data_IF_269209723422
#
_entry.id   IF_269209723422
#
_cell.length_a   1.000
_cell.length_b   1.000
_cell.length_c   1.000
_cell.angle_alpha   90.00
_cell.angle_beta   90.00
_cell.angle_gamma   90.00
#
_symmetry.space_group_name_H-M   'P 1'
#
loop_
_entity.id
_entity.type
_entity.pdbx_description
1 polymer ?
#
# COMPACT_ATOMS: atom_id res chain seq x y z
N UNK A 1 -9.13 5.03 17.38
CA UNK A 1 -9.66 6.19 18.60
C UNK A 1 -10.75 7.22 18.14
N UNK A 2 -11.26 8.47 18.99
CA UNK A 2 -12.56 9.36 18.19
C UNK A 2 -11.64 11.13 17.84
N UNK A 3 -10.40 10.48 17.52
CA UNK A 3 -9.99 11.83 16.95
C UNK A 3 -10.35 12.10 15.37
N UNK A 4 -10.88 13.24 15.34
CA UNK A 4 -11.47 13.42 14.32
C UNK A 4 -10.52 13.44 12.48
N UNK A 5 -9.68 14.35 12.95
CA UNK A 5 -8.23 14.24 11.96
C UNK A 5 -7.26 12.87 12.86
N UNK A 6 -6.65 12.26 11.82
CA UNK A 6 -5.58 11.46 12.08
C UNK A 6 -4.66 11.57 11.20
N UNK A 7 -3.36 11.60 12.07
CA UNK A 7 -2.31 12.04 11.53
C UNK A 7 -0.93 11.38 11.23
N UNK A 8 0.12 11.03 10.68
CA UNK A 8 0.60 10.13 10.19
C UNK A 8 2.15 10.04 9.79
N UNK A 9 3.16 9.41 9.78
CA UNK A 9 3.95 9.47 8.85
C UNK A 9 4.29 8.93 7.71
N UNK A 10 4.19 9.61 6.29
CA UNK A 10 4.46 9.00 5.05
C UNK A 10 5.97 8.96 4.32
N UNK A 11 6.39 7.88 3.12
CA UNK A 11 7.22 7.88 2.44
C UNK A 11 8.92 7.67 3.24
N UNK A 12 8.50 7.71 4.66
CA UNK A 12 9.73 7.45 5.08
C UNK A 12 11.03 5.69 5.03
N UNK A 13 9.92 5.06 4.13
CA UNK A 13 10.33 4.02 3.58
C UNK A 13 11.45 3.66 2.21
N UNK A 14 11.98 5.51 1.90
CA UNK A 14 11.88 5.31 0.47
C UNK A 14 13.14 6.81 0.75
N UNK A 15 14.32 6.66 0.00
CA UNK A 15 15.25 7.67 -0.27
C UNK A 15 14.23 8.98 -0.61
N UNK A 16 14.79 10.19 0.47
CA UNK A 16 14.38 11.78 0.16
C UNK A 16 13.06 11.47 0.74
N UNK A 17 12.64 10.50 0.88
CA UNK A 17 11.04 10.93 1.37
C UNK A 17 9.69 11.25 0.36
N UNK A 18 9.29 12.80 1.13
CA UNK A 18 8.61 13.23 -0.05
C UNK A 18 9.13 14.47 -0.44
N UNK A 19 10.78 14.70 -0.39
CA UNK A 19 11.26 15.97 -0.77
C UNK A 19 12.46 15.84 -1.94
N UNK A 20 12.43 16.37 -3.02
CA UNK A 20 13.20 16.76 -3.65
C UNK A 20 14.62 17.43 -3.54
N UNK A 21 15.53 17.17 -3.19
CA UNK A 21 16.62 17.47 -2.75
C UNK A 21 17.78 17.23 -3.08
N UNK A 22 19.03 18.12 -2.92
CA UNK A 22 20.29 17.99 -2.67
C UNK A 22 20.91 18.56 -1.67
N UNK A 23 20.17 18.67 -0.96
CA UNK A 23 20.41 19.60 0.91
C UNK A 23 21.35 18.49 1.77
N UNK A 24 22.81 18.79 2.25
CA UNK A 24 22.85 17.75 3.10
C UNK A 24 22.30 17.59 4.22
N UNK A 25 22.48 16.74 5.16
CA UNK A 25 21.26 16.13 6.32
C UNK A 25 20.39 15.26 6.00
N UNK A 26 19.72 15.20 4.70
CA UNK A 26 18.52 14.62 4.75
C UNK A 26 18.18 12.77 5.32
N UNK A 27 17.11 12.92 5.35
CA UNK A 27 17.04 11.55 5.56
C UNK A 27 17.60 10.81 5.22
N UNK A 28 18.28 9.48 6.15
CA UNK A 28 19.13 8.38 5.24
C UNK A 28 18.43 7.26 5.89
N UNK A 29 17.91 6.36 4.34
CA UNK A 29 16.75 5.47 4.37
C UNK A 29 17.91 4.22 4.77
N UNK A 30 18.30 3.93 6.23
CA UNK A 30 18.48 2.74 6.36
C UNK A 30 17.74 2.16 7.17
N UNK A 31 17.63 0.57 7.43
CA UNK A 31 16.73 0.20 8.23
C UNK A 31 16.49 0.64 10.16
N UNK A 32 17.81 0.80 10.65
CA UNK A 32 17.37 1.38 12.06
C UNK A 32 16.95 2.66 12.04
N UNK A 33 17.31 3.55 11.17
CA UNK A 33 16.54 5.27 10.74
C UNK A 33 15.14 4.76 10.29
N UNK A 34 14.68 3.77 9.48
CA UNK A 34 13.05 3.84 9.83
C UNK A 34 12.55 3.27 10.57
N UNK A 35 13.08 2.34 11.33
CA UNK A 35 12.56 1.89 12.91
C UNK A 35 12.18 2.53 13.57
N UNK A 36 13.40 3.65 13.76
CA UNK A 36 13.80 4.72 14.63
C UNK A 36 12.38 5.80 14.75
N UNK A 37 12.72 6.06 13.54
CA UNK A 37 11.40 7.49 13.12
C UNK A 37 9.94 6.56 13.30
N UNK A 38 9.48 5.56 13.07
CA UNK A 38 8.15 4.43 12.98
C UNK A 38 8.13 4.41 15.19
N UNK A 39 8.64 4.04 15.72
CA UNK A 39 8.70 3.87 16.73
C UNK A 39 8.58 4.83 17.60
N UNK A 40 9.13 6.58 17.27
CA UNK A 40 9.15 7.62 17.76
C UNK A 40 7.31 8.21 17.59
N UNK A 41 7.49 8.08 16.06
CA UNK A 41 5.94 8.33 15.79
C UNK A 41 5.03 7.66 16.67
N UNK A 42 4.96 6.46 16.82
CA UNK A 42 4.18 5.33 17.30
C UNK A 42 3.88 5.94 18.90
N UNK A 43 4.99 6.28 19.41
CA UNK A 43 5.01 6.69 20.98
C UNK A 43 4.50 7.96 20.99
N UNK A 44 4.40 8.59 20.05
CA UNK A 44 4.14 10.08 19.92
C UNK A 44 2.55 10.10 19.89
N UNK A 45 2.10 9.04 19.11
CA UNK A 45 0.18 9.06 18.96
C UNK A 45 -0.06 9.60 17.61
N UNK A 46 0.97 9.20 16.73
CA UNK A 46 0.69 9.19 15.15
C UNK A 46 -0.09 8.17 14.77
N UNK A 47 -0.85 7.98 14.44
CA UNK A 47 -2.28 7.39 13.84
C UNK A 47 -1.80 6.46 12.44
N UNK A 48 -1.10 6.57 11.83
CA UNK A 48 -0.18 5.90 10.53
C UNK A 48 0.96 6.02 10.50
N UNK A 49 1.22 4.96 9.56
CA UNK A 49 2.86 5.06 9.19
C UNK A 49 2.35 4.29 7.53
N UNK A 50 2.48 5.03 6.73
CA UNK A 50 2.37 5.14 5.23
C UNK A 50 3.60 5.00 4.16
N UNK A 51 4.02 3.60 3.54
CA UNK A 51 5.08 3.84 2.96
C UNK A 51 4.85 4.19 1.53
N UNK A 52 5.96 4.66 0.79
CA UNK A 52 6.09 4.69 -0.74
C UNK A 52 6.05 3.36 -1.52
N UNK A 53 5.06 2.82 -2.79
CA UNK A 53 5.66 1.69 -3.26
C UNK A 53 6.62 2.34 -3.97
N UNK A 54 7.99 1.35 -4.38
CA UNK A 54 8.93 1.93 -5.46
C UNK A 54 9.63 0.83 -5.55
N UNK A 55 10.02 0.61 -6.72
CA UNK A 55 10.65 -0.39 -7.45
C UNK A 55 12.10 0.13 -8.15
N UNK A 56 12.04 1.93 -8.82
CA UNK A 56 13.15 2.13 -8.80
C UNK A 56 13.23 3.65 -8.70
N UNK A 57 13.85 4.39 -8.83
CA UNK A 57 14.19 5.77 -8.37
C UNK A 57 13.87 6.72 -9.92
N UNK A 58 13.66 7.69 -9.37
CA UNK A 58 13.50 8.55 -11.05
C UNK A 58 14.25 8.95 -11.98
N UNK A 59 15.85 8.72 -11.27
CA UNK A 59 16.90 9.30 -11.28
C UNK A 59 17.21 10.34 -11.53
N UNK A 60 18.45 10.73 -12.70
CA UNK A 60 18.76 12.56 -12.44
C UNK A 60 19.70 12.92 -11.14
N UNK A 61 20.13 13.58 -10.74
CA UNK A 61 20.93 13.77 -9.54
C UNK A 61 20.38 14.09 -8.53
N UNK A 62 19.70 13.76 -8.47
CA UNK A 62 19.17 13.43 -6.36
C UNK A 62 18.65 11.37 -6.65
N UNK A 63 18.28 11.17 -7.85
CA UNK A 63 17.94 9.62 -7.95
C UNK A 63 16.62 9.75 -6.54
N UNK A 64 15.92 10.51 -6.88
CA UNK A 64 14.59 10.57 -6.10
C UNK A 64 13.69 8.99 -5.79
N UNK A 65 13.34 8.76 -4.85
CA UNK A 65 12.90 7.61 -3.69
C UNK A 65 14.24 6.14 -5.11
N UNK A 66 15.37 5.98 -4.99
CA UNK A 66 16.20 5.69 -5.54
C UNK A 66 16.68 4.22 -4.56
N UNK A 67 16.25 4.37 -3.46
CA UNK A 67 16.51 3.35 -2.34
C UNK A 67 15.26 3.11 -2.01
N UNK A 68 14.85 2.10 -1.84
CA UNK A 68 13.30 1.46 -1.50
C UNK A 68 13.13 0.53 -0.41
N UNK A 69 12.84 0.57 0.70
CA UNK A 69 12.35 -0.97 1.47
C UNK A 69 10.80 -1.47 0.58
N UNK A 70 10.81 -2.55 0.11
CA UNK A 70 9.48 -2.99 0.05
C UNK A 70 8.18 -3.45 0.51
N UNK A 71 6.90 -2.54 0.55
CA UNK A 71 6.53 -2.05 1.37
C UNK A 71 5.67 -3.23 2.98
N UNK A 72 5.74 -4.41 1.95
CA UNK A 72 4.81 -5.62 2.81
C UNK A 72 5.95 -5.78 3.81
N UNK A 73 6.77 -6.04 3.35
CA UNK A 73 8.18 -6.42 4.26
C UNK A 73 8.12 -5.72 5.13
N UNK A 74 8.41 -4.23 4.95
CA UNK A 74 8.62 -2.94 5.53
C UNK A 74 7.45 -3.26 6.69
N UNK A 75 6.06 -3.12 6.33
CA UNK A 75 4.95 -3.31 7.22
C UNK A 75 5.34 -4.07 8.21
N UNK A 76 5.58 -5.67 7.72
CA UNK A 76 5.61 -6.75 8.72
C UNK A 76 6.54 -6.55 10.24
N UNK A 77 7.87 -5.74 9.44
CA UNK A 77 8.67 -5.18 10.45
C UNK A 77 8.64 -4.44 10.82
N UNK A 78 7.82 -3.49 11.00
CA UNK A 78 7.25 -1.97 12.06
C UNK A 78 6.06 -2.60 12.83
N UNK A 79 5.42 -3.98 12.15
CA UNK A 79 3.65 -4.15 12.97
C UNK A 79 4.15 -4.90 14.17
N UNK A 80 5.87 -5.21 13.92
CA UNK A 80 5.93 -6.18 15.12
C UNK A 80 7.05 -5.21 16.13
N UNK A 81 7.31 -4.16 15.81
CA UNK A 81 7.59 -3.22 17.04
C UNK A 81 7.23 -1.87 17.22
N UNK A 82 5.57 -1.84 16.98
CA UNK A 82 4.57 -0.99 16.98
C UNK A 82 3.52 -1.39 17.97
N UNK A 83 2.73 -0.33 18.59
CA UNK A 83 1.66 -0.93 19.38
C UNK A 83 0.33 -0.11 19.08
N UNK A 84 0.68 1.03 18.69
CA UNK A 84 -0.31 1.62 18.37
C UNK A 84 -0.77 1.99 16.85
N UNK A 85 -0.22 2.58 15.83
CA UNK A 85 0.24 3.10 14.74
C UNK A 85 -0.78 2.06 13.83
N UNK A 86 -1.65 2.77 13.20
CA UNK A 86 -1.71 1.35 11.88
C UNK A 86 -0.59 1.34 10.59
N UNK A 87 -0.16 -0.02 10.46
CA UNK A 87 0.82 0.17 9.50
C UNK A 87 0.39 -0.16 8.22
N UNK A 88 0.36 0.24 7.25
CA UNK A 88 0.24 0.07 6.06
C UNK A 88 1.00 -0.51 5.21
N UNK A 89 0.67 -1.33 4.04
CA UNK A 89 1.46 -1.16 3.06
C UNK A 89 0.71 -0.61 1.59
N UNK A 90 1.47 -0.43 0.37
CA UNK A 90 1.36 0.38 -0.57
C UNK A 90 1.62 -0.61 -1.66
N UNK A 91 0.48 -1.35 -2.16
CA UNK A 91 0.48 -2.16 -3.68
C UNK A 91 0.31 -1.80 -4.99
N UNK A 92 1.34 -1.96 -5.64
CA UNK A 92 1.43 -1.83 -6.88
C UNK A 92 0.55 -2.83 -7.80
N UNK A 93 -0.83 -2.73 -7.47
CA UNK A 93 -1.44 -3.99 -8.22
C UNK A 93 -0.95 -5.10 -9.17
N UNK A 94 -0.50 -4.66 -10.88
CA UNK A 94 0.27 -5.02 -11.44
C UNK A 94 1.70 -5.65 -11.29
N UNK A 95 1.77 -5.50 -9.98
CA UNK A 95 3.84 -6.40 -9.79
C UNK A 95 3.55 -7.20 -8.89
N UNK A 96 2.45 -7.69 -7.98
CA UNK A 96 1.63 -8.48 -6.93
C UNK A 96 0.54 -9.56 -7.43
N UNK A 97 0.67 -10.12 -7.30
CA UNK A 97 -0.80 -11.45 -7.85
C UNK A 97 -1.49 -10.74 -6.29
N UNK A 98 -3.11 -11.19 -6.54
CA UNK A 98 -4.12 -10.77 -5.26
C UNK A 98 -3.98 -12.11 -4.60
N UNK A 99 -3.33 -13.38 -4.72
CA UNK A 99 -3.50 -14.35 -4.04
C UNK A 99 -2.19 -14.24 -2.89
N UNK A 100 -0.81 -13.18 -3.35
CA UNK A 100 0.39 -13.15 -2.90
C UNK A 100 0.08 -12.24 -1.79
N UNK A 101 -0.87 -10.86 -2.28
CA UNK A 101 -1.19 -9.94 -1.22
C UNK A 101 -1.98 -10.31 -0.21
N UNK A 102 -3.11 -10.62 -0.62
CA UNK A 102 -4.47 -11.40 0.49
C UNK A 102 -3.04 -12.24 1.61
N UNK A 103 -1.88 -13.38 1.13
CA UNK A 103 -1.63 -13.66 2.47
C UNK A 103 -0.88 -12.89 2.93
N UNK A 104 0.25 -12.18 1.94
CA UNK A 104 1.01 -11.14 3.36
C UNK A 104 0.47 -10.09 3.80
N UNK A 105 -0.97 -9.48 3.72
CA UNK A 105 -1.50 -8.37 4.35
C UNK A 105 -2.50 -9.19 5.23
N UNK A 106 -2.76 -10.27 5.35
CA UNK A 106 -3.22 -11.27 6.39
C UNK A 106 -2.53 -11.57 7.28
N UNK A 107 -1.09 -12.02 6.82
CA UNK A 107 -0.30 -12.22 7.61
C UNK A 107 0.78 -11.06 8.98
N UNK A 108 0.34 -9.58 8.25
CA UNK A 108 1.09 -8.78 9.01
C UNK A 108 -0.10 -7.93 9.65
N UNK A 109 -1.46 -8.29 9.05
CA UNK A 109 -2.74 -7.88 10.56
C UNK A 109 -2.69 -8.62 11.67
N UNK A 110 -1.77 -10.04 10.92
CA UNK A 110 -2.04 -10.95 12.63
C UNK A 110 -0.82 -10.17 13.59
N UNK A 111 0.32 -10.44 12.98
CA UNK A 111 1.79 -9.76 13.54
C UNK A 111 1.59 -8.00 14.01
N UNK A 112 0.24 -7.34 13.76
CA UNK A 112 -0.02 -6.30 14.22
C UNK A 112 -0.95 -6.43 15.08
N UNK A 113 -1.91 -7.35 15.41
CA UNK A 113 -3.10 -7.34 16.13
C UNK A 113 -4.00 -6.76 15.27
N UNK A 114 -4.27 -6.52 14.03
CA UNK A 114 -5.25 -6.18 13.49
C UNK A 114 -5.23 -4.43 13.48
N UNK A 115 -4.30 -3.89 13.36
CA UNK A 115 -3.50 -2.27 12.67
C UNK A 115 -2.86 -2.49 11.47
N UNK A 116 -3.09 -3.38 10.27
CA UNK A 116 -3.07 -3.17 9.22
C UNK A 116 -4.24 -2.67 8.49
N UNK A 117 -3.71 -2.00 7.16
CA UNK A 117 -4.28 -1.07 6.43
C UNK A 117 -3.53 -1.41 4.93
N UNK A 118 -4.18 -1.45 3.41
CA UNK A 118 -4.08 -1.99 2.50
C UNK A 118 -3.70 -0.11 1.47
N UNK A 119 -2.67 0.56 1.06
CA UNK A 119 -3.06 1.50 0.00
C UNK A 119 -2.69 0.60 -1.34
N UNK A 120 -4.00 1.08 -2.03
CA UNK A 120 -3.98 0.16 -3.46
C UNK A 120 -3.43 1.27 -4.23
N UNK A 121 -2.34 1.02 -5.56
CA UNK A 121 -2.13 2.32 -6.51
C UNK A 121 -2.13 0.86 -7.80
N UNK A 122 -2.85 2.01 -8.34
CA UNK A 122 -3.57 0.61 -10.25
C UNK A 122 -2.23 0.78 -11.06
N UNK A 123 -0.83 1.55 -10.52
CA UNK A 123 0.69 1.59 -11.43
C UNK A 123 0.35 2.71 -12.35
N UNK A 124 1.33 3.44 -12.36
CA UNK A 124 1.19 4.50 -13.28
C UNK A 124 2.96 4.58 -13.97
N UNK A 125 4.00 4.41 -13.05
CA UNK A 125 5.52 4.20 -13.69
C UNK A 125 5.80 3.28 -14.06
N UNK A 126 5.94 3.50 -15.83
CA UNK A 126 5.98 2.63 -17.23
C UNK A 126 7.07 2.11 -16.70
N UNK A 127 8.58 2.52 -16.37
CA UNK A 127 9.77 1.82 -16.45
C UNK A 127 9.79 0.77 -15.23
N UNK A 128 8.82 0.69 -14.16
CA UNK A 128 8.73 -0.19 -13.21
C UNK A 128 8.00 -1.28 -13.36
N UNK A 129 6.69 -1.26 -14.21
CA UNK A 129 6.15 -2.13 -15.27
C UNK A 129 6.85 -3.32 -15.74
N UNK A 130 7.92 -2.23 -16.59
CA UNK A 130 8.76 -3.28 -17.79
C UNK A 130 9.66 -3.81 -16.56
N UNK A 131 10.16 -3.77 -15.26
CA UNK A 131 10.87 -4.49 -14.72
C UNK A 131 10.26 -5.75 -14.70
N UNK A 132 9.05 -6.18 -14.00
CA UNK A 132 8.31 -7.23 -14.30
C UNK A 132 7.49 -7.71 -15.45
N UNK A 133 8.25 -7.00 -16.47
CA UNK A 133 7.83 -7.77 -17.91
C UNK A 133 6.07 -7.53 -18.56
N UNK A 134 5.80 -6.56 -17.69
CA UNK A 134 4.85 -5.83 -17.95
C UNK A 134 4.67 -4.49 -18.74
N UNK A 135 3.76 -3.96 -19.31
CA UNK A 135 3.18 -2.37 -19.65
C UNK A 135 2.83 -1.92 -19.11
N UNK A 136 2.54 -0.47 -19.79
CA UNK A 136 1.84 0.45 -18.83
C UNK A 136 0.33 0.39 -19.73
N UNK A 137 -0.80 -0.38 -18.72
CA UNK A 137 -1.91 -0.38 -19.69
C UNK A 137 -2.73 1.44 -19.61
N UNK A 138 -3.32 1.14 -21.11
CA UNK A 138 -4.32 2.54 -20.73
C UNK A 138 -5.42 2.86 -19.11
N UNK A 139 -5.34 4.73 -19.20
CA UNK A 139 -6.08 4.48 -17.94
C UNK A 139 -6.81 3.90 -17.41
N UNK A 140 -7.84 3.83 -17.53
CA UNK A 140 -8.97 3.09 -17.58
C UNK A 140 -9.15 1.94 -17.26
N UNK A 141 -8.10 1.15 -18.24
CA UNK A 141 -7.66 -0.22 -17.86
C UNK A 141 -7.44 -0.79 -16.58
N UNK A 142 -6.52 0.15 -16.53
CA UNK A 142 -5.74 0.04 -14.85
C UNK A 142 -6.41 -0.02 -13.69
N UNK A 143 -7.62 0.81 -13.43
CA UNK A 143 -8.48 0.85 -12.64
C UNK A 143 -9.68 -0.57 -12.72
N UNK A 144 -10.25 -1.05 -13.88
CA UNK A 144 -10.96 -2.25 -14.06
C UNK A 144 -10.04 -3.25 -14.03
N UNK A 145 -8.73 -3.26 -14.19
CA UNK A 145 -7.63 -4.29 -13.50
C UNK A 145 -7.07 -4.25 -12.01
N UNK A 146 -7.77 -3.22 -11.65
CA UNK A 146 -7.56 -3.41 -9.76
C UNK A 146 -8.81 -3.46 -9.43
N UNK A 147 -10.07 -3.65 -9.74
CA UNK A 147 -11.31 -3.70 -9.29
C UNK A 147 -11.19 -5.23 -9.33
N UNK A 148 -11.18 -6.10 -10.39
CA UNK A 148 -10.86 -7.31 -10.47
C UNK A 148 -9.75 -8.36 -9.40
N UNK A 149 -8.63 -7.34 -9.23
CA UNK A 149 -7.57 -7.85 -8.21
C UNK A 149 -8.05 -7.36 -6.41
N UNK A 150 -8.81 -6.41 -6.06
CA UNK A 150 -9.41 -6.40 -4.90
C UNK A 150 -10.90 -7.34 -4.90
N UNK A 151 -11.82 -7.40 -5.50
CA UNK A 151 -12.58 -8.52 -5.60
C UNK A 151 -12.33 -10.01 -5.29
N UNK A 152 -10.97 -10.21 -5.68
CA UNK A 152 -10.20 -11.41 -5.50
C UNK A 152 -9.66 -11.68 -4.32
N UNK A 153 -9.01 -10.34 -4.04
CA UNK A 153 -8.89 -10.15 -2.32
C UNK A 153 -9.74 -9.99 -1.42
N UNK A 154 -11.07 -9.33 -1.62
CA UNK A 154 -11.99 -9.72 -0.24
C UNK A 154 -12.43 -10.97 -0.61
N UNK A 155 -12.95 -11.91 -1.45
CA UNK A 155 -13.77 -13.01 -1.64
C UNK A 155 -12.25 -13.86 -1.17
N UNK A 156 -10.84 -13.76 -0.95
CA UNK A 156 -9.74 -14.65 -0.28
C UNK A 156 -9.88 -14.12 0.84
N UNK A 157 -10.25 -13.28 1.61
CA UNK A 157 -10.47 -12.96 3.11
C UNK A 157 -11.96 -12.95 3.79
N UNK A 158 -12.93 -13.11 2.52
CA UNK A 158 -14.35 -13.49 3.09
C UNK A 158 -14.83 -14.75 2.97
N UNK A 159 -14.50 -15.23 1.97
CA UNK A 159 -14.90 -16.55 1.88
C UNK A 159 -14.78 -17.80 2.80
N UNK A 160 -15.40 -18.65 3.07
CA UNK A 160 -15.28 -19.88 3.95
C UNK A 160 -14.92 -20.98 3.49
N UNK A 161 -15.53 -21.28 1.70
CA UNK A 161 -14.68 -22.45 1.31
C UNK A 161 -14.63 -21.59 -0.50
N UNK A 162 -13.97 -23.04 -0.82
CA UNK A 162 -13.12 -22.77 -2.12
C UNK A 162 -14.12 -22.15 -3.11
N UNK A 163 -13.33 -20.95 -3.57
CA UNK A 163 -14.08 -20.43 -4.78
C UNK A 163 -13.50 -20.47 -6.15
N UNK A 164 -14.46 -20.18 -7.23
CA UNK A 164 -13.64 -19.70 -8.91
C UNK A 164 -14.01 -18.54 -8.66
N UNK A 165 -12.89 -18.24 -9.85
CA UNK A 165 -13.12 -16.68 -9.96
C UNK A 165 -12.74 -16.34 -11.56
N UNK A 166 -13.53 -15.87 -12.64
CA UNK A 166 -13.35 -16.12 -14.03
C UNK A 166 -13.31 -14.84 -14.15
N UNK A 167 -12.46 -13.68 -14.99
CA UNK A 167 -12.60 -12.27 -15.26
C UNK A 167 -12.06 -12.02 -16.46
N UNK A 168 -11.97 -10.97 -16.62
CA UNK A 168 -11.24 -10.17 -17.98
C UNK A 168 -9.40 -10.74 -17.62
N UNK A 169 -9.32 -10.28 -16.58
CA UNK A 169 -7.52 -10.09 -16.21
C UNK A 169 -7.01 -11.52 -15.39
N UNK A 170 -8.07 -11.95 -14.44
CA UNK A 170 -7.50 -12.74 -13.73
C UNK A 170 -8.95 -14.66 -13.58
N UNK A 171 -7.79 -15.39 -13.52
CA UNK A 171 -8.69 -16.78 -13.20
C UNK A 171 -8.34 -17.20 -12.24
N UNK A 172 -9.22 -17.68 -11.54
CA UNK A 172 -8.64 -18.69 -9.97
C UNK A 172 -9.52 -19.70 -10.12
N UNK A 173 -8.73 -21.24 -9.93
CA UNK A 173 -9.59 -22.37 -9.60
C UNK A 173 -9.23 -22.46 -8.32
N UNK A 174 -9.86 -22.94 -7.49
CA UNK A 174 -10.38 -23.02 -5.96
C UNK A 174 -9.49 -22.14 -5.02
N UNK A 175 -9.76 -21.20 -5.40
CA UNK A 175 -9.07 -19.93 -4.30
C UNK A 175 -9.70 -20.58 -2.73
N UNK A 176 -8.24 -20.07 -2.24
CA UNK A 176 -8.72 -20.46 -0.83
C UNK A 176 -7.67 -19.79 0.17
N UNK A 177 -8.01 -19.25 1.02
CA UNK A 177 -7.11 -18.30 2.23
C UNK A 177 -7.58 -18.78 3.83
N UNK A 178 -6.39 -19.06 4.11
CA UNK A 178 -6.81 -19.27 5.73
C UNK A 178 -4.56 -18.98 6.22
N UNK A 179 -4.89 -18.10 7.43
CA UNK A 179 -6.03 -17.77 8.12
C UNK A 179 -6.46 -16.61 7.67
N UNK A 180 -7.90 -16.00 8.36
CA UNK A 180 -8.11 -14.86 8.01
C UNK A 180 -8.01 -13.87 8.64
N UNK A 181 -7.90 -12.44 8.14
CA UNK A 181 -7.89 -11.45 8.33
C UNK A 181 -8.35 -11.45 10.20
N UNK A 182 -8.00 -10.76 11.28
CA UNK A 182 -8.23 -10.57 12.61
C UNK A 182 -9.14 -9.75 12.54
N UNK A 183 -9.00 -8.19 11.38
CA UNK A 183 -10.10 -7.19 11.08
C UNK A 183 -10.73 -7.95 10.50
N UNK A 184 -12.10 -7.22 10.58
CA UNK A 184 -13.76 -7.79 9.85
C UNK A 184 -14.34 -6.64 9.57
N UNK A 185 -15.14 -6.63 8.41
CA UNK A 185 -15.15 -7.82 7.22
C UNK A 185 -13.77 -8.24 6.74
N UNK A 186 -12.39 -7.03 6.71
CA UNK A 186 -11.09 -7.27 6.02
C UNK A 186 -10.68 -5.95 6.55
N UNK A 187 -8.84 -5.54 6.21
CA UNK A 187 -8.30 -5.05 6.93
C UNK A 187 -8.64 -3.58 5.70
N UNK A 188 -9.17 -2.17 6.28
CA UNK A 188 -8.86 -0.95 5.74
C UNK A 188 -8.64 -1.08 4.35
N UNK A 189 -8.94 -0.62 3.48
CA UNK A 189 -8.38 -0.45 2.07
C UNK A 189 -8.28 1.52 1.97
N UNK A 190 -7.08 2.05 1.27
CA UNK A 190 -6.94 3.28 0.66
C UNK A 190 -6.46 3.42 -0.62
N UNK A 191 -6.98 4.06 -1.08
CA UNK A 191 -6.71 4.90 -2.64
C UNK A 191 -6.30 6.52 -2.99
N UNK A 192 -4.94 6.52 -3.74
CA UNK A 192 -4.60 7.77 -3.77
C UNK A 192 -4.60 7.64 -5.73
N UNK A 193 -6.34 7.84 -5.93
CA UNK A 193 -6.20 8.10 -7.33
C UNK A 193 -7.10 9.44 -7.33
N UNK A 194 -6.49 10.59 -8.04
CA UNK A 194 -6.38 11.73 -8.46
C UNK A 194 -7.46 12.18 -9.70
N UNK A 195 -7.61 11.24 -10.06
CA UNK A 195 -8.83 11.64 -11.75
C UNK A 195 -10.43 11.28 -11.56
N UNK A 196 -11.06 11.51 -12.13
CA UNK A 196 -12.62 11.20 -11.75
C UNK A 196 -12.96 9.57 -12.00
N UNK A 197 -12.02 8.88 -12.90
CA UNK A 197 -12.23 7.08 -12.59
C UNK A 197 -12.21 6.68 -11.75
N UNK A 198 -10.20 7.08 -11.16
CA UNK A 198 -9.73 7.40 -9.69
C UNK A 198 -10.57 6.83 -8.26
N UNK A 199 -11.20 8.34 -8.58
CA UNK A 199 -12.55 9.12 -6.87
C UNK A 199 -13.49 7.90 -7.64
N UNK A 200 -14.45 7.48 -8.58
CA UNK A 200 -15.15 6.41 -8.72
C UNK A 200 -14.65 4.90 -8.14
N UNK A 201 -13.64 4.77 -8.62
CA UNK A 201 -12.68 3.49 -7.93
C UNK A 201 -12.97 3.77 -6.48
N UNK A 202 -12.21 4.63 -6.19
CA UNK A 202 -12.13 4.98 -4.75
C UNK A 202 -13.14 4.90 -3.60
N UNK A 203 -14.23 5.30 -4.10
CA UNK A 203 -15.55 5.67 -4.00
C UNK A 203 -16.42 4.42 -3.71
N UNK A 204 -16.14 3.33 -4.45
CA UNK A 204 -16.69 2.20 -4.39
C UNK A 204 -16.05 0.92 -3.57
N UNK A 205 -14.57 1.00 -3.90
CA UNK A 205 -13.80 0.26 -2.91
C UNK A 205 -12.68 0.57 -1.69
N UNK A 206 -12.61 1.55 -1.78
CA UNK A 206 -11.41 2.26 -0.29
C UNK A 206 -12.39 2.84 0.91
N UNK A 207 -11.83 2.53 1.91
CA UNK A 207 -12.24 3.46 2.92
C UNK A 207 -12.16 4.68 3.27
N UNK A 208 -10.67 4.60 2.99
CA UNK A 208 -10.14 5.82 2.80
C UNK A 208 -9.46 6.55 1.32
N UNK A 209 -9.07 7.73 1.26
CA UNK A 209 -8.82 8.38 -0.12
C UNK A 209 -7.65 9.33 0.70
N UNK A 210 -6.70 9.17 0.02
CA UNK A 210 -5.02 9.77 -0.18
C UNK A 210 -5.06 11.05 -0.90
N UNK A 211 -5.21 12.11 -0.48
CA UNK A 211 -5.30 13.31 -1.59
C UNK A 211 -4.28 14.64 -1.41
N UNK A 212 -3.60 15.28 -2.37
CA UNK A 212 -2.83 16.77 -1.88
C UNK A 212 -4.07 17.73 -1.94
N UNK A 213 -3.86 18.67 -0.91
CA UNK A 213 -4.79 19.52 -0.79
C UNK A 213 -4.23 20.37 -2.05
N UNK A 214 -4.40 20.67 -2.76
CA UNK A 214 -4.44 21.91 -3.98
C UNK A 214 -5.10 23.07 -3.35
N UNK A 215 -4.46 24.05 -3.07
CA UNK A 215 -5.23 25.48 -2.89
C UNK A 215 -6.43 25.93 -2.97
N UNK A 216 -6.76 26.50 -1.73
CA UNK A 216 -8.25 26.74 -1.24
C UNK A 216 -8.47 27.71 -2.11
N UNK A 217 -8.97 27.89 -3.28
CA UNK A 217 -10.09 29.17 -3.48
C UNK A 217 -11.09 29.30 -2.49
#
# INVERSE_FOLDING_TARGET
NDNKMKLGVFGHNVSHGCAITLAEGHFETTWPNVQAVSVLADRAGLEALVPVARWRGFGGPTNFNGLSFETYSWAAGLAAVTDYSAVFSTSHVPTVHPIMAAKQATTIDHISGGRFALNVVCGWFQRELEMFGGSLMEHDKRYEYAAEWLEILFKLWTAEDEFDYEGKYFRIKKGFHEPKPIQRPFPAVMNAGGSEVGHRFAAKYADMVFTHIKEHD
#
